data_IF_552268121715
#
_entry.id   IF_552268121715
#
_cell.length_a   1.000
_cell.length_b   1.000
_cell.length_c   1.000
_cell.angle_alpha   90.00
_cell.angle_beta   90.00
_cell.angle_gamma   90.00
#
_symmetry.space_group_name_H-M   'P 1'
#
loop_
_entity.id
_entity.type
_entity.pdbx_description
1 polymer ?
#
# COMPACT_ATOMS: atom_id res chain seq x y z
N UNK A 1 -2.60 11.59 -8.72
CA UNK A 1 -1.87 10.91 -7.95
C UNK A 1 -1.35 10.56 -7.46
N UNK A 2 0.08 11.51 -6.51
CA UNK A 2 1.40 11.78 -6.24
C UNK A 2 1.14 10.97 -5.07
N UNK A 3 3.02 10.65 -4.93
CA UNK A 3 3.38 10.05 -3.41
C UNK A 3 3.20 10.70 -2.53
N UNK A 4 2.95 11.90 -2.53
CA UNK A 4 2.75 12.73 -1.44
C UNK A 4 1.25 12.62 -0.77
N UNK A 5 0.32 12.83 -2.01
CA UNK A 5 -1.07 12.40 -1.35
C UNK A 5 -1.23 11.47 -0.61
N UNK A 6 -0.66 10.14 -1.21
CA UNK A 6 -1.01 8.98 -0.45
C UNK A 6 -0.60 9.14 0.42
N UNK A 7 0.60 9.41 0.60
CA UNK A 7 1.63 9.52 2.21
C UNK A 7 0.62 10.26 3.04
N UNK A 8 0.12 12.22 2.79
CA UNK A 8 -0.78 12.37 3.54
C UNK A 8 -2.36 11.99 3.90
N UNK A 9 -2.42 11.00 2.87
CA UNK A 9 -4.13 10.25 3.25
C UNK A 9 -3.64 9.02 4.25
N UNK A 10 -2.38 8.29 4.35
CA UNK A 10 -2.04 7.48 5.67
C UNK A 10 -1.69 8.05 6.50
N UNK A 11 -1.14 9.41 6.87
CA UNK A 11 -0.91 9.65 7.81
C UNK A 11 -2.44 10.43 8.36
N UNK A 12 -3.49 10.62 7.85
CA UNK A 12 -4.87 11.22 8.67
C UNK A 12 -5.61 9.80 8.69
N UNK A 13 -5.20 8.84 7.90
CA UNK A 13 -5.89 7.10 8.12
C UNK A 13 -4.75 5.98 8.06
N UNK A 14 -4.47 6.37 9.42
CA UNK A 14 -2.94 5.19 9.32
C UNK A 14 -3.96 3.27 9.34
N UNK A 15 -3.54 2.78 7.80
CA UNK A 15 -3.50 1.58 7.63
C UNK A 15 -3.50 1.04 9.30
N UNK A 16 -4.40 -0.31 8.97
CA UNK A 16 -4.14 -1.37 10.21
C UNK A 16 -2.54 -2.18 10.06
N UNK A 17 -2.26 -2.56 10.98
CA UNK A 17 -0.77 -3.02 11.36
C UNK A 17 -0.40 -4.38 10.25
N UNK A 18 -1.33 -5.18 10.03
CA UNK A 18 -1.49 -6.05 9.32
C UNK A 18 -2.53 -6.14 8.40
N UNK A 19 -2.35 -6.37 6.76
CA UNK A 19 -2.44 -6.02 5.45
C UNK A 19 -2.47 -6.96 4.90
N UNK A 20 -3.72 -8.09 4.46
CA UNK A 20 -3.72 -9.05 3.70
C UNK A 20 -4.11 -8.49 2.14
N UNK A 21 -2.74 -8.40 1.20
CA UNK A 21 -2.83 -7.88 -0.04
C UNK A 21 -2.95 -8.67 -1.58
N UNK A 22 -2.42 -9.78 -1.49
CA UNK A 22 -3.09 -10.88 -1.82
C UNK A 22 -3.40 -12.42 -0.89
N UNK A 23 -3.94 -13.32 -1.41
CA UNK A 23 -4.60 -14.40 -0.58
C UNK A 23 -2.92 -15.19 -0.07
N UNK A 24 -1.49 -14.67 -1.44
CA UNK A 24 -0.71 -15.56 -0.53
C UNK A 24 0.15 -14.36 -0.22
N UNK A 25 -0.06 -13.67 -0.30
CA UNK A 25 0.62 -12.49 0.36
C UNK A 25 0.31 -11.76 1.51
N UNK A 26 0.51 -11.22 2.49
CA UNK A 26 0.26 -10.31 3.61
C UNK A 26 1.76 -9.35 3.98
N UNK A 27 0.97 -8.38 4.33
CA UNK A 27 1.83 -7.15 5.02
C UNK A 27 1.78 -7.33 6.31
N UNK A 28 2.56 -7.72 6.96
CA UNK A 28 2.16 -7.97 8.02
C UNK A 28 2.99 -7.04 9.26
N UNK A 29 3.37 -6.04 8.50
CA UNK A 29 3.87 -4.14 9.14
C UNK A 29 3.42 -2.98 7.57
N UNK A 30 2.54 -2.70 7.86
CA UNK A 30 1.96 -1.38 6.98
C UNK A 30 2.83 -0.54 6.66
N UNK A 31 3.33 0.40 8.37
CA UNK A 31 3.99 1.31 8.16
C UNK A 31 5.18 1.10 7.67
N UNK A 32 6.25 -0.43 7.48
CA UNK A 32 7.13 -0.31 7.51
C UNK A 32 7.33 -0.89 5.95
N UNK A 33 6.44 -1.19 5.58
CA UNK A 33 6.50 -1.48 3.98
C UNK A 33 5.93 0.16 3.57
N UNK A 34 5.39 0.82 3.82
CA UNK A 34 5.11 2.15 3.53
C UNK A 34 6.52 3.26 3.73
N UNK A 35 7.13 2.92 4.59
CA UNK A 35 8.45 4.04 5.15
C UNK A 35 9.25 3.25 3.94
N UNK A 36 9.47 2.00 3.84
CA UNK A 36 10.45 1.15 3.16
C UNK A 36 10.22 1.89 1.61
N UNK A 37 9.01 1.97 1.03
CA UNK A 37 8.22 2.61 -0.38
C UNK A 37 8.68 4.31 -0.35
N UNK A 38 8.38 4.63 0.56
CA UNK A 38 8.75 6.50 0.28
C UNK A 38 10.40 6.90 0.19
N UNK A 39 11.06 5.66 1.16
CA UNK A 39 12.72 5.93 0.98
C UNK A 39 13.15 5.44 -0.21
N UNK A 40 12.38 4.18 -0.96
CA UNK A 40 12.96 3.89 -2.05
C UNK A 40 12.75 4.92 -3.27
N UNK A 41 11.45 5.69 -3.43
CA UNK A 41 10.98 6.71 -4.09
C UNK A 41 12.03 8.32 -4.23
N UNK A 42 11.83 8.46 -2.75
CA UNK A 42 12.70 9.77 -2.34
C UNK A 42 14.55 9.27 -2.92
N UNK A 43 15.00 8.31 -3.26
CA UNK A 43 16.45 8.00 -3.33
C UNK A 43 16.65 7.52 -5.08
N UNK A 44 15.35 7.47 -5.55
CA UNK A 44 15.18 7.08 -7.03
C UNK A 44 15.61 8.29 -8.13
N UNK A 45 16.75 8.51 -8.21
CA UNK A 45 17.07 9.02 -9.64
C UNK A 45 16.52 8.40 -10.84
N UNK A 46 15.01 8.85 -11.13
CA UNK A 46 14.65 8.77 -11.64
C UNK A 46 12.82 9.03 -12.04
N UNK A 47 12.25 9.11 -13.47
CA UNK A 47 10.83 9.24 -13.44
C UNK A 47 10.13 8.24 -12.52
N UNK A 48 9.07 8.82 -11.77
CA UNK A 48 8.52 8.56 -10.61
C UNK A 48 7.17 7.09 -11.42
N UNK A 49 6.85 7.18 -12.51
CA UNK A 49 6.43 6.52 -13.04
C UNK A 49 6.64 4.87 -13.53
N UNK A 50 8.56 5.07 -13.27
CA UNK A 50 8.86 3.45 -13.54
C UNK A 50 10.04 3.21 -12.15
N UNK A 51 9.51 3.73 -11.01
CA UNK A 51 9.92 3.08 -10.02
C UNK A 51 8.90 1.93 -9.43
N UNK A 52 9.50 0.82 -9.25
CA UNK A 52 8.73 0.01 -8.73
C UNK A 52 8.12 -0.09 -7.61
N UNK A 53 8.83 0.80 -6.19
CA UNK A 53 8.01 1.50 -5.40
C UNK A 53 7.03 2.16 -5.29
N UNK A 54 6.88 3.14 -6.55
CA UNK A 54 6.10 3.76 -6.99
C UNK A 54 4.41 2.74 -7.45
N UNK A 55 4.79 1.97 -7.76
CA UNK A 55 3.97 0.62 -8.24
C UNK A 55 3.23 -0.06 -7.21
N UNK A 56 4.20 -0.24 -6.32
CA UNK A 56 3.69 -0.67 -4.76
C UNK A 56 2.36 -0.08 -4.04
N UNK A 57 3.50 1.44 -3.78
CA UNK A 57 2.63 2.04 -2.95
C UNK A 57 1.42 2.20 -3.51
N UNK A 58 1.26 2.35 -4.88
CA UNK A 58 0.05 2.97 -5.81
C UNK A 58 -0.97 1.67 -5.53
N UNK A 59 -0.39 0.25 -5.52
CA UNK A 59 -1.56 -0.59 -5.97
C UNK A 59 -1.96 -0.94 -4.24
N UNK A 60 -1.07 -0.94 -3.29
CA UNK A 60 -1.64 -0.78 -2.22
C UNK A 60 -2.85 0.32 -1.54
N UNK A 61 -2.18 1.21 -2.40
CA UNK A 61 -3.59 2.34 -1.56
C UNK A 61 -4.59 2.24 -2.38
N UNK A 62 -4.86 1.76 -3.55
CA UNK A 62 -5.89 1.62 -4.57
C UNK A 62 -6.73 0.04 -3.47
N UNK A 63 -5.70 -0.81 -3.42
CA UNK A 63 -6.39 -1.69 -2.29
C UNK A 63 -7.04 -1.41 -0.79
N UNK A 64 -6.38 -0.48 -0.48
CA UNK A 64 -6.97 0.32 1.15
C UNK A 64 -7.88 1.00 0.86
N UNK A 65 -8.17 1.46 -0.46
CA UNK A 65 -9.30 2.52 -0.97
C UNK A 65 -10.21 1.55 -1.18
N UNK A 66 -10.25 0.42 -1.85
CA UNK A 66 -11.46 -1.15 -2.00
C UNK A 66 -11.70 -1.07 -0.67
N UNK A 67 -10.99 -1.32 0.53
CA UNK A 67 -11.39 -2.27 1.91
C UNK A 67 -11.67 -1.15 2.60
N UNK A 68 -11.72 -0.23 2.38
CA UNK A 68 -12.55 0.99 2.98
C UNK A 68 -13.76 0.93 2.75
N UNK A 69 -14.17 0.75 1.39
CA UNK A 69 -15.69 1.28 1.14
C UNK A 69 -16.12 -0.32 1.17
N UNK A 70 -15.74 -1.68 1.56
CA UNK A 70 -16.28 -2.67 1.47
C UNK A 70 -15.93 -2.90 3.11
N UNK A 71 -17.02 -3.20 4.09
CA UNK A 71 -16.63 -3.95 4.72
C UNK A 71 -16.59 -5.57 4.80
N UNK A 72 -15.12 -6.08 4.89
CA UNK A 72 -14.88 -7.38 4.97
C UNK A 72 -15.49 -8.21 5.29
N UNK A 73 -16.38 -9.16 4.47
CA UNK A 73 -16.72 -10.50 4.11
C UNK A 73 -15.78 -11.48 4.39
N UNK A 74 -15.23 -12.05 5.37
CA UNK A 74 -15.05 -13.32 4.62
C UNK A 74 -14.69 -13.94 3.95
N UNK A 75 -13.89 -14.82 2.86
CA UNK A 75 -13.92 -16.49 2.88
C UNK A 75 -12.47 -16.48 1.94
N UNK A 76 -11.84 -16.76 2.40
CA UNK A 76 -10.83 -17.60 1.74
C UNK A 76 -11.58 -18.99 0.89
N UNK A 77 -11.01 -19.61 -0.40
CA UNK A 77 -10.62 -20.77 0.05
C UNK A 77 -9.13 -21.56 -0.51
N UNK A 78 -8.64 -22.02 -0.25
CA UNK A 78 -7.47 -22.96 -0.82
C UNK A 78 -8.07 -23.79 -1.43
N UNK A 79 -7.28 -24.46 -2.80
CA UNK A 79 -7.71 -25.34 -3.42
C UNK A 79 -6.11 -25.54 -4.03
#
# INVERSE_FOLDING_TARGET
MNHEEIKRHFENNPPPKEVEWTPWAKITNSQVFLNSCYTTIRNFNGPIDRCPAWWHLRDFYLLMKKTASQPTNEESPAE
#
